data_IF_385625345209
#
_entry.id   IF_385625345209
#
_cell.length_a   1.000
_cell.length_b   1.000
_cell.length_c   1.000
_cell.angle_alpha   90.00
_cell.angle_beta   90.00
_cell.angle_gamma   90.00
#
_symmetry.space_group_name_H-M   'P 1'
#
loop_
_entity.id
_entity.type
_entity.pdbx_description
1 polymer ?
#
# COMPACT_ATOMS: atom_id res chain seq x y z
N UNK A 1 -25.20 15.76 -4.41
CA UNK A 1 -25.93 16.58 -5.93
C UNK A 1 -26.93 15.74 -6.98
N UNK A 2 -27.89 16.20 -7.05
CA UNK A 2 -28.88 15.60 -7.97
C UNK A 2 -28.64 15.72 -9.43
N UNK A 3 -27.96 17.24 -9.65
CA UNK A 3 -28.00 17.35 -11.30
C UNK A 3 -26.33 16.68 -11.73
N UNK A 4 -26.40 17.28 -12.92
CA UNK A 4 -24.78 16.85 -13.44
C UNK A 4 -24.15 18.03 -13.95
N UNK A 5 -23.08 18.08 -13.77
CA UNK A 5 -22.40 16.69 -13.98
C UNK A 5 -22.03 16.02 -12.48
N UNK A 6 -22.46 17.12 -11.25
CA UNK A 6 -21.79 17.00 -10.18
C UNK A 6 -22.44 15.82 -9.13
N UNK A 7 -23.53 15.06 -10.28
CA UNK A 7 -24.15 13.84 -9.25
C UNK A 7 -22.93 12.56 -9.77
N UNK A 8 -22.37 12.51 -10.68
CA UNK A 8 -20.81 11.91 -11.05
C UNK A 8 -19.67 12.19 -9.58
N UNK A 9 -20.17 12.87 -8.55
CA UNK A 9 -18.91 13.56 -7.99
C UNK A 9 -18.62 12.00 -7.57
N UNK A 10 -17.40 11.47 -6.87
CA UNK A 10 -17.19 10.39 -5.69
C UNK A 10 -17.26 10.71 -4.41
N UNK A 11 -18.12 9.74 -3.55
CA UNK A 11 -18.69 9.44 -2.46
C UNK A 11 -17.57 10.24 -1.71
N UNK A 12 -16.19 10.21 -1.56
CA UNK A 12 -14.97 10.08 -0.95
C UNK A 12 -14.75 11.65 -0.86
N UNK A 13 -15.18 12.70 -1.80
CA UNK A 13 -14.82 13.95 -1.88
C UNK A 13 -16.36 15.03 -1.30
N UNK A 14 -17.41 14.33 -1.33
CA UNK A 14 -18.50 15.08 -0.14
C UNK A 14 -18.27 14.40 1.34
N UNK A 15 -18.00 13.36 1.33
CA UNK A 15 -18.61 12.58 2.67
C UNK A 15 -16.73 12.65 3.51
N UNK A 16 -16.03 14.04 3.49
CA UNK A 16 -14.75 13.98 3.77
C UNK A 16 -15.25 14.11 5.53
N UNK A 17 -14.03 13.02 6.28
CA UNK A 17 -14.07 12.43 7.46
C UNK A 17 -12.57 13.06 7.83
N UNK A 18 -12.56 14.01 8.91
CA UNK A 18 -10.78 14.07 9.68
C UNK A 18 -10.54 13.36 10.07
N UNK A 19 -9.41 12.81 10.17
CA UNK A 19 -8.43 11.76 11.06
C UNK A 19 -7.09 12.80 11.09
N UNK A 20 -7.38 13.28 12.69
CA UNK A 20 -5.80 14.33 12.86
C UNK A 20 -4.82 13.19 12.71
N UNK A 21 -4.60 11.85 12.69
CA UNK A 21 -3.76 11.24 12.43
C UNK A 21 -3.27 11.93 11.00
N UNK A 22 -3.93 11.91 9.77
CA UNK A 22 -3.34 12.04 8.60
C UNK A 22 -3.06 13.59 8.73
N UNK A 23 -3.39 14.37 9.41
CA UNK A 23 -3.57 15.95 9.40
C UNK A 23 -2.17 15.81 9.94
N UNK A 24 -1.70 15.48 11.27
CA UNK A 24 -0.79 15.71 11.99
C UNK A 24 0.33 15.17 10.62
N UNK A 25 0.31 14.03 10.57
CA UNK A 25 1.49 13.24 9.61
C UNK A 25 1.88 14.14 8.48
N UNK A 26 0.92 14.84 7.77
CA UNK A 26 0.89 16.08 6.36
C UNK A 26 1.92 17.48 7.12
N UNK A 27 1.31 17.35 8.28
CA UNK A 27 2.11 18.63 8.71
C UNK A 27 3.71 18.75 9.11
N UNK A 28 3.93 17.01 8.85
CA UNK A 28 5.49 17.29 8.83
C UNK A 28 6.06 16.61 7.45
N UNK A 29 5.56 16.13 6.72
CA UNK A 29 5.62 15.56 4.85
C UNK A 29 6.20 16.86 4.61
N UNK A 30 7.13 16.06 3.47
CA UNK A 30 7.42 17.20 2.48
C UNK A 30 6.37 18.15 1.73
N UNK A 31 5.97 19.31 1.42
CA UNK A 31 5.23 20.03 1.12
C UNK A 31 4.82 19.66 -0.29
N UNK A 32 5.68 19.70 -0.56
CA UNK A 32 5.49 18.72 -2.55
C UNK A 32 4.71 17.74 -2.05
N UNK A 33 5.31 16.41 -1.51
CA UNK A 33 4.28 15.36 -1.49
C UNK A 33 2.99 15.41 -0.96
N UNK A 34 2.73 16.33 -0.08
CA UNK A 34 1.42 16.61 0.99
C UNK A 34 0.56 17.37 -0.38
N UNK A 35 1.16 18.05 -1.44
CA UNK A 35 0.45 19.01 -2.58
C UNK A 35 -0.32 17.66 -3.29
N UNK A 36 1.18 16.96 -4.08
CA UNK A 36 0.74 16.11 -4.67
C UNK A 36 -0.55 15.02 -4.09
N UNK A 37 -0.53 14.83 -3.37
CA UNK A 37 -1.50 13.72 -3.08
C UNK A 37 -3.07 14.06 -2.79
N UNK A 38 -2.97 15.37 -2.27
CA UNK A 38 -4.43 15.92 -2.09
C UNK A 38 -4.97 15.99 -3.55
N UNK A 39 -4.04 17.02 -4.56
CA UNK A 39 -4.05 17.45 -5.24
C UNK A 39 -4.59 16.43 -6.75
N UNK A 40 -3.65 15.53 -6.97
CA UNK A 40 -4.05 14.41 -7.69
C UNK A 40 -5.58 13.50 -7.45
N UNK A 41 -5.84 13.01 -6.03
CA UNK A 41 -6.95 12.98 -5.22
C UNK A 41 -8.62 13.84 -5.80
N UNK A 42 -8.10 15.29 -6.08
CA UNK A 42 -8.89 15.75 -6.40
C UNK A 42 -9.24 15.95 -8.38
N UNK A 43 -8.07 16.23 -8.98
CA UNK A 43 -7.45 15.94 -10.13
C UNK A 43 -8.39 15.03 -10.79
N UNK A 44 -8.40 13.72 -9.92
CA UNK A 44 -8.47 12.32 -10.36
C UNK A 44 -10.77 12.30 -10.67
N UNK A 45 -10.99 12.85 -8.84
CA UNK A 45 -12.46 13.58 -8.96
C UNK A 45 -12.65 13.94 -9.81
N UNK A 46 -12.51 14.68 -10.57
CA UNK A 46 -12.54 15.95 -11.65
C UNK A 46 -12.52 15.00 -13.62
N UNK A 47 -11.63 14.46 -13.45
CA UNK A 47 -11.42 13.32 -14.97
C UNK A 47 -12.84 12.55 -14.64
N UNK A 48 -12.87 11.47 -13.70
CA UNK A 48 -14.07 10.95 -13.70
C UNK A 48 -15.24 11.51 -13.88
N UNK A 49 -15.23 12.87 -13.38
CA UNK A 49 -17.08 13.45 -13.59
C UNK A 49 -17.28 13.89 -14.41
N UNK A 50 -16.05 14.60 -15.21
CA UNK A 50 -15.58 14.96 -16.83
C UNK A 50 -15.92 13.72 -17.69
N UNK A 51 -14.97 12.79 -17.60
CA UNK A 51 -15.53 11.53 -18.18
C UNK A 51 -17.26 10.75 -17.97
N UNK A 52 -18.02 10.81 -17.22
CA UNK A 52 -19.23 10.11 -17.02
C UNK A 52 -19.96 11.52 -17.45
N UNK A 53 -20.11 12.42 -17.43
CA UNK A 53 -21.05 13.49 -18.13
C UNK A 53 -20.93 13.83 -19.52
N UNK A 54 -19.73 13.63 -19.96
CA UNK A 54 -19.41 14.06 -21.49
C UNK A 54 -18.15 13.22 -22.16
N UNK A 55 -18.02 11.94 -21.75
CA UNK A 55 -17.52 11.11 -22.79
C UNK A 55 -17.93 9.36 -22.08
N UNK A 56 -18.93 9.69 -22.19
CA UNK A 56 -19.73 7.96 -22.09
C UNK A 56 -19.46 6.67 -23.58
N UNK A 57 -18.92 5.77 -23.53
CA UNK A 57 -18.75 4.99 -22.22
C UNK A 57 -17.33 5.02 -21.17
N UNK A 58 -17.69 6.11 -20.16
CA UNK A 58 -16.38 6.05 -19.22
C UNK A 58 -16.20 4.73 -18.15
N UNK A 59 -15.15 4.45 -17.74
CA UNK A 59 -15.25 3.24 -17.60
C UNK A 59 -14.06 3.72 -16.16
N UNK A 60 -14.45 3.70 -15.07
CA UNK A 60 -14.21 3.80 -13.59
C UNK A 60 -12.52 2.74 -13.23
N UNK A 61 -12.35 1.65 -13.87
CA UNK A 61 -11.46 1.17 -14.19
C UNK A 61 -9.80 1.73 -14.87
N UNK A 62 -9.84 2.66 -15.49
CA UNK A 62 -9.08 3.59 -16.46
C UNK A 62 -8.12 4.16 -15.09
N UNK A 63 -8.63 4.30 -14.11
CA UNK A 63 -8.05 5.51 -12.94
C UNK A 63 -6.59 4.43 -12.46
N UNK A 64 -7.32 3.18 -11.97
CA UNK A 64 -6.89 2.07 -11.55
C UNK A 64 -5.90 1.40 -12.55
N UNK A 65 -5.80 1.65 -14.08
CA UNK A 65 -4.94 1.26 -14.84
C UNK A 65 -3.08 2.12 -15.14
N UNK A 66 -3.67 3.35 -15.20
CA UNK A 66 -3.34 4.90 -14.87
C UNK A 66 -2.19 4.60 -13.80
N UNK A 67 -2.62 4.30 -12.63
CA UNK A 67 -1.87 3.60 -11.07
C UNK A 67 -0.96 2.11 -11.77
N UNK A 68 -1.57 1.19 -11.90
CA UNK A 68 -0.59 0.01 -12.67
C UNK A 68 0.48 0.81 -13.51
N UNK A 69 0.05 1.57 -14.39
CA UNK A 69 1.42 2.32 -14.83
C UNK A 69 2.27 2.94 -14.45
N UNK A 70 1.59 3.74 -14.03
CA UNK A 70 2.84 4.70 -12.70
C UNK A 70 3.16 3.52 -11.71
N UNK A 71 2.98 2.63 -11.02
CA UNK A 71 3.89 1.68 -10.16
C UNK A 71 5.19 0.98 -11.39
N UNK A 72 4.61 0.76 -12.70
CA UNK A 72 6.23 -0.06 -13.48
C UNK A 72 7.25 1.08 -13.53
N UNK A 73 6.66 2.32 -13.95
CA UNK A 73 7.76 3.32 -14.55
C UNK A 73 8.37 3.60 -12.99
N UNK A 74 7.69 3.51 -11.89
CA UNK A 74 8.66 4.19 -10.82
C UNK A 74 9.46 3.27 -10.14
N UNK A 75 9.30 1.82 -10.42
CA UNK A 75 10.06 0.83 -9.97
C UNK A 75 11.31 0.88 -11.00
N UNK A 76 10.90 1.12 -12.18
CA UNK A 76 11.97 1.04 -13.17
C UNK A 76 12.97 2.00 -12.58
N UNK A 77 12.55 3.35 -12.31
CA UNK A 77 13.34 4.65 -11.78
C UNK A 77 14.45 4.23 -10.34
N UNK A 78 13.90 3.64 -9.66
CA UNK A 78 13.50 3.04 -8.29
C UNK A 78 15.16 2.57 -8.82
N UNK A 79 14.94 1.42 -9.39
CA UNK A 79 15.65 0.49 -9.83
C UNK A 79 17.24 0.74 -10.62
N UNK A 80 16.28 1.92 -11.58
CA UNK A 80 17.75 2.44 -12.36
C UNK A 80 18.36 3.90 -11.24
N UNK A 81 18.00 4.11 -10.46
CA UNK A 81 18.94 4.86 -9.89
C UNK A 81 20.00 3.96 -8.48
N UNK A 82 19.12 3.43 -8.48
CA UNK A 82 19.95 2.50 -7.37
C UNK A 82 21.10 1.44 -8.14
N UNK A 83 21.37 1.51 -9.13
CA UNK A 83 21.49 0.38 -10.14
C UNK A 83 23.17 0.43 -9.42
N UNK A 84 24.45 0.71 -8.66
CA UNK A 84 25.41 0.88 -8.37
C UNK A 84 25.29 0.14 -6.88
N UNK A 85 24.48 0.56 -6.01
CA UNK A 85 23.56 0.20 -5.10
C UNK A 85 23.48 -1.19 -5.04
N UNK A 86 22.54 -1.76 -6.31
CA UNK A 86 22.52 -3.23 -6.13
C UNK A 86 23.50 -4.07 -6.70
N UNK A 87 24.15 -3.35 -7.75
CA UNK A 87 25.26 -3.95 -8.06
C UNK A 87 26.13 -4.59 -7.06
N UNK A 88 26.80 -3.26 -5.73
CA UNK A 88 27.06 -3.85 -4.59
C UNK A 88 26.88 -5.05 -3.89
N UNK A 89 25.37 -4.59 -3.66
CA UNK A 89 25.23 -5.89 -2.89
C UNK A 89 24.94 -7.39 -2.94
N UNK A 90 24.46 -7.79 -4.47
CA UNK A 90 24.64 -9.01 -5.16
C UNK A 90 26.13 -9.17 -5.60
N UNK A 91 26.67 -8.16 -5.66
CA UNK A 91 28.22 -8.36 -6.11
C UNK A 91 28.88 -8.91 -4.44
N UNK A 92 28.14 -8.62 -3.62
CA UNK A 92 29.31 -9.21 -2.62
C UNK A 92 28.70 -10.95 -2.14
N UNK A 93 28.35 -11.35 -2.54
CA UNK A 93 27.78 -12.88 -2.87
C UNK A 93 28.71 -13.01 -3.49
N UNK A 94 29.66 -12.85 -4.17
CA UNK A 94 30.65 -13.90 -5.13
C UNK A 94 31.98 -13.21 -4.21
N UNK A 95 32.25 -11.84 -3.65
CA UNK A 95 33.61 -11.76 -3.05
C UNK A 95 34.14 -12.14 -1.74
N UNK A 96 35.07 -12.39 -1.44
CA UNK A 96 35.25 -12.22 0.99
C UNK A 96 34.78 -10.52 0.95
N UNK A 97 34.20 -10.80 2.77
CA UNK A 97 33.27 -9.70 3.04
C UNK A 97 34.70 -8.75 3.49
N UNK A 98 35.00 -7.90 2.94
CA UNK A 98 36.30 -7.11 3.22
C UNK A 98 35.70 -6.27 4.61
N UNK A 99 34.39 -6.18 4.87
CA UNK A 99 34.22 -5.29 6.02
C UNK A 99 32.76 -5.81 6.76
N UNK A 100 32.11 -5.38 7.70
CA UNK A 100 31.10 -5.36 8.41
C UNK A 100 29.92 -5.00 7.33
N UNK A 101 29.56 -3.76 6.43
CA UNK A 101 28.89 -3.51 5.45
C UNK A 101 28.78 -4.59 4.48
N UNK A 102 29.66 -5.05 3.99
CA UNK A 102 29.93 -6.62 2.95
C UNK A 102 28.91 -7.56 3.63
N UNK A 103 29.82 -7.87 5.14
CA UNK A 103 28.74 -8.88 5.12
C UNK A 103 27.10 -8.97 5.40
N UNK A 104 26.45 -7.47 5.82
CA UNK A 104 25.33 -7.15 5.61
C UNK A 104 24.89 -7.18 4.52
N UNK A 105 25.31 -6.60 3.33
CA UNK A 105 25.25 -6.31 1.82
C UNK A 105 24.85 -8.13 1.29
N UNK A 106 25.71 -8.97 1.87
CA UNK A 106 25.47 -10.32 1.49
C UNK A 106 24.49 -11.41 2.23
N UNK A 107 24.05 -10.68 3.11
CA UNK A 107 23.16 -11.85 4.15
C UNK A 107 22.01 -11.01 3.51
N UNK A 108 21.59 -10.05 3.55
CA UNK A 108 20.42 -9.10 2.74
C UNK A 108 20.63 -9.54 0.97
N UNK A 109 21.13 -9.52 0.43
CA UNK A 109 21.16 -10.77 -0.82
C UNK A 109 20.87 -11.93 -0.98
N UNK A 110 21.19 -12.96 -0.20
CA UNK A 110 20.83 -14.18 -0.11
C UNK A 110 19.99 -14.66 0.91
N UNK A 111 19.21 -13.45 1.75
CA UNK A 111 17.61 -13.62 2.27
C UNK A 111 16.74 -13.23 1.28
N UNK A 112 17.04 -12.34 0.45
CA UNK A 112 16.35 -11.71 -1.35
C UNK A 112 16.38 -13.23 -1.67
N UNK A 113 17.26 -13.54 -2.33
CA UNK A 113 17.37 -14.43 -3.30
C UNK A 113 16.90 -15.61 -3.02
N UNK A 114 16.86 -16.43 -1.61
CA UNK A 114 16.16 -17.29 -1.31
C UNK A 114 14.96 -17.64 -1.02
N UNK A 115 14.54 -16.40 -0.34
CA UNK A 115 13.55 -15.68 -0.45
C UNK A 115 12.28 -15.86 -1.91
N UNK A 116 12.87 -15.19 -2.81
CA UNK A 116 12.73 -15.28 -4.27
C UNK A 116 12.12 -16.75 -4.69
N UNK A 117 13.17 -17.31 -4.27
CA UNK A 117 13.46 -19.00 -4.87
C UNK A 117 12.30 -19.86 -4.09
N UNK A 118 12.57 -19.68 -2.97
CA UNK A 118 11.46 -20.44 -2.12
C UNK A 118 9.59 -19.88 -2.46
N UNK A 119 9.26 -18.68 -2.56
CA UNK A 119 8.22 -18.17 -2.98
C UNK A 119 7.97 -18.88 -4.73
N UNK A 120 8.81 -18.41 -5.35
CA UNK A 120 9.08 -19.36 -6.96
C UNK A 120 8.69 -20.56 -7.06
N UNK A 121 9.48 -21.42 -6.46
CA UNK A 121 9.44 -22.55 -5.77
C UNK A 121 8.24 -23.30 -4.84
N UNK A 122 7.51 -22.59 -4.38
CA UNK A 122 6.15 -22.76 -3.90
C UNK A 122 5.01 -22.69 -4.41
N UNK A 123 5.21 -21.84 -5.13
CA UNK A 123 3.51 -21.36 -6.28
C UNK A 123 3.93 -22.74 -7.42
N UNK A 124 5.00 -22.96 -7.40
CA UNK A 124 5.20 -24.36 -9.05
C UNK A 124 5.09 -25.34 -8.40
N UNK A 125 5.46 -25.50 -6.59
CA UNK A 125 4.74 -26.65 -6.05
C UNK A 125 3.37 -26.64 -6.11
N UNK A 126 2.68 -25.72 -5.60
CA UNK A 126 1.16 -25.19 -5.98
C UNK A 126 0.04 -25.08 -6.96
N UNK A 127 1.05 -25.63 -8.63
CA UNK A 127 0.60 -25.96 -9.70
C UNK A 127 0.43 -24.59 -10.17
N UNK A 128 1.02 -23.28 -10.00
CA UNK A 128 0.75 -22.07 -10.97
C UNK A 128 1.97 -22.31 -11.92
N UNK A 129 2.03 -22.17 -13.29
CA UNK A 129 2.80 -22.14 -14.29
C UNK A 129 4.18 -21.47 -13.86
N UNK A 130 5.40 -21.87 -14.06
CA UNK A 130 6.15 -21.19 -13.79
C UNK A 130 6.84 -20.14 -14.28
N UNK A 131 6.36 -19.04 -15.33
CA UNK A 131 6.47 -18.06 -15.85
C UNK A 131 5.51 -17.31 -15.16
N UNK A 132 4.51 -17.73 -14.97
CA UNK A 132 3.19 -16.34 -14.13
C UNK A 132 3.80 -16.66 -12.52
N UNK A 133 4.46 -17.86 -11.83
CA UNK A 133 5.11 -17.59 -10.47
C UNK A 133 6.33 -16.78 -10.52
N UNK A 134 6.93 -16.67 -11.56
CA UNK A 134 7.80 -15.69 -11.63
C UNK A 134 7.45 -14.07 -11.58
N UNK A 135 6.24 -13.73 -12.75
CA UNK A 135 5.84 -12.70 -12.41
C UNK A 135 5.50 -12.07 -11.32
N UNK A 136 4.53 -13.28 -10.52
CA UNK A 136 4.22 -12.71 -9.46
C UNK A 136 5.06 -12.20 -8.42
N UNK A 137 6.42 -13.24 -8.08
CA UNK A 137 7.32 -12.63 -7.12
C UNK A 137 8.06 -11.86 -7.80
N UNK A 138 8.07 -11.23 -9.18
CA UNK A 138 8.50 -9.65 -9.28
C UNK A 138 7.17 -8.62 -9.12
N UNK A 139 6.29 -9.17 -9.39
CA UNK A 139 5.15 -8.17 -8.91
C UNK A 139 5.34 -7.55 -7.80
N UNK A 140 5.44 -8.99 -6.53
CA UNK A 140 5.58 -8.70 -4.85
C UNK A 140 6.90 -7.93 -4.78
N UNK A 141 7.84 -8.39 -5.30
CA UNK A 141 9.09 -7.45 -5.13
C UNK A 141 8.45 -6.15 -5.42
N UNK A 142 8.15 -5.25 -6.86
CA UNK A 142 7.60 -4.35 -7.04
C UNK A 142 6.80 -3.63 -5.78
N UNK A 143 5.81 -3.96 -5.48
CA UNK A 143 5.24 -3.63 -4.82
C UNK A 143 5.36 -3.24 -3.51
N UNK A 144 6.80 -4.26 -2.76
CA UNK A 144 7.48 -4.09 -1.59
C UNK A 144 8.49 -3.12 -1.36
N UNK A 145 8.97 -2.94 -2.83
CA UNK A 145 9.88 -1.59 -2.86
C UNK A 145 9.11 -0.46 -3.32
N UNK A 146 8.58 -0.41 -4.16
CA UNK A 146 7.54 0.98 -4.02
C UNK A 146 6.78 1.81 -2.89
N UNK A 147 6.44 0.92 -1.65
CA UNK A 147 5.85 0.88 -0.30
C UNK A 147 6.78 1.53 0.37
N UNK A 148 8.19 1.00 0.23
CA UNK A 148 9.29 1.40 1.11
C UNK A 148 9.65 2.36 0.29
N UNK A 149 9.82 2.64 -0.06
CA UNK A 149 9.90 4.45 -1.17
C UNK A 149 9.32 5.20 -0.62
N UNK A 150 7.73 5.10 -0.78
CA UNK A 150 5.92 5.87 -0.49
C UNK A 150 6.87 6.03 0.79
N UNK A 151 7.04 5.10 1.99
CA UNK A 151 7.03 5.51 3.43
C UNK A 151 8.37 6.41 3.89
N UNK A 152 9.69 5.99 3.01
CA UNK A 152 10.77 6.88 3.34
C UNK A 152 10.89 8.30 3.03
N UNK A 153 9.68 8.54 1.71
CA UNK A 153 9.88 9.89 1.48
C UNK A 153 8.39 10.82 1.80
N UNK A 154 7.44 10.15 2.52
CA UNK A 154 6.29 10.77 2.90
C UNK A 154 6.31 10.57 4.69
N UNK A 155 6.90 9.77 5.01
CA UNK A 155 6.76 9.31 6.56
C UNK A 155 5.93 8.47 6.69
N UNK A 156 4.50 8.15 6.02
CA UNK A 156 3.50 7.96 6.54
C UNK A 156 3.56 6.52 7.14
N UNK A 157 3.19 6.03 8.28
CA UNK A 157 3.29 4.73 8.59
C UNK A 157 2.92 3.58 8.58
N UNK A 158 1.88 3.66 7.55
CA UNK A 158 1.32 2.75 6.95
C UNK A 158 0.69 2.87 5.39
N UNK A 159 0.73 2.28 4.09
CA UNK A 159 0.29 2.63 3.16
C UNK A 159 -0.64 1.16 2.27
N UNK A 160 -1.40 1.36 2.33
CA UNK A 160 -2.31 0.18 1.21
C UNK A 160 -2.06 0.46 -0.22
N UNK A 161 -1.79 -0.33 -0.86
CA UNK A 161 -2.16 -0.19 -2.40
C UNK A 161 -3.42 -1.27 -2.92
N UNK A 162 -4.35 -0.73 -3.48
CA UNK A 162 -5.56 -1.64 -3.65
C UNK A 162 -4.94 -3.14 -3.94
N UNK A 163 -6.16 -4.22 -3.90
CA UNK A 163 -5.92 -5.67 -4.70
C UNK A 163 -6.27 -5.45 -6.22
N UNK A 164 -6.58 -4.62 -6.71
CA UNK A 164 -6.98 -4.84 -8.41
C UNK A 164 -6.20 -4.79 -9.38
N UNK A 165 -5.20 -4.76 -8.92
CA UNK A 165 -3.80 -4.72 -10.04
C UNK A 165 -2.68 -5.63 -11.25
N UNK A 166 -2.66 -6.88 -9.77
CA UNK A 166 -2.24 -8.23 -10.25
C UNK A 166 -3.28 -8.37 -11.63
N UNK A 167 -4.69 -8.21 -10.86
CA UNK A 167 -5.78 -8.60 -12.17
C UNK A 167 -5.48 -8.04 -13.34
N UNK A 168 -5.27 -6.55 -13.19
CA UNK A 168 -5.07 -6.12 -14.43
C UNK A 168 -4.13 -6.10 -14.95
N UNK A 169 -3.29 -6.89 -14.63
CA UNK A 169 -2.21 -7.30 -15.69
C UNK A 169 -2.37 -8.46 -16.15
N UNK A 170 -2.54 -9.55 -15.49
CA UNK A 170 -3.08 -10.73 -15.93
C UNK A 170 -4.19 -10.81 -16.81
N UNK A 171 -5.32 -9.79 -17.06
CA UNK A 171 -6.12 -9.61 -17.61
C UNK A 171 -5.59 -9.40 -19.09
N UNK A 172 -4.31 -8.66 -18.99
CA UNK A 172 -3.71 -8.43 -20.31
C UNK A 172 -3.50 -9.96 -21.34
N UNK A 173 -3.32 -11.02 -20.86
CA UNK A 173 -2.56 -12.09 -21.35
C UNK A 173 -3.86 -13.03 -21.51
N UNK A 174 -3.52 -13.43 -22.51
CA UNK A 174 -4.48 -14.50 -23.16
C UNK A 174 -5.13 -15.60 -22.51
N UNK A 175 -6.26 -15.97 -22.50
CA UNK A 175 -7.11 -16.88 -21.88
C UNK A 175 -6.76 -18.37 -21.74
N UNK A 176 -5.66 -18.80 -23.07
CA UNK A 176 -4.97 -19.78 -23.30
C UNK A 176 -4.14 -19.67 -22.90
N UNK A 177 -3.25 -18.97 -21.93
CA UNK A 177 -2.19 -18.52 -21.10
C UNK A 177 -2.34 -18.87 -19.59
N UNK A 178 -3.52 -19.03 -19.74
CA UNK A 178 -4.26 -18.85 -17.99
C UNK A 178 -4.69 -20.29 -17.36
N UNK A 179 -4.00 -20.91 -16.72
CA UNK A 179 -4.16 -22.00 -15.44
C UNK A 179 -5.07 -21.71 -14.48
N UNK A 180 -5.88 -22.57 -14.46
CA UNK A 180 -7.16 -21.91 -13.03
C UNK A 180 -6.09 -22.01 -11.64
N UNK A 181 -4.89 -22.73 -11.64
CA UNK A 181 -4.20 -22.11 -10.48
C UNK A 181 -3.12 -20.66 -10.32
N UNK A 182 -2.90 -20.52 -11.57
CA UNK A 182 -2.51 -19.19 -11.59
C UNK A 182 -3.17 -17.81 -11.89
N UNK A 183 -4.68 -18.10 -12.14
CA UNK A 183 -5.33 -16.92 -11.78
C UNK A 183 -6.04 -16.93 -10.41
N UNK A 184 -6.31 -18.30 -9.84
CA UNK A 184 -6.35 -18.63 -8.65
C UNK A 184 -5.14 -17.60 -7.44
N UNK A 185 -3.89 -17.88 -8.30
CA UNK A 185 -2.71 -16.63 -6.92
C UNK A 185 -3.12 -15.70 -7.84
N UNK A 186 -3.30 -15.03 -8.84
CA UNK A 186 -3.26 -13.46 -8.68
C UNK A 186 -3.72 -12.77 -7.70
N UNK A 187 -5.02 -13.30 -7.24
CA UNK A 187 -5.72 -13.05 -6.06
C UNK A 187 -5.24 -12.74 -5.25
N UNK A 188 -4.86 -14.36 -5.04
CA UNK A 188 -3.68 -14.49 -3.38
C UNK A 188 -2.83 -13.15 -3.42
N UNK A 189 -1.80 -13.21 -4.05
CA UNK A 189 -0.85 -12.21 -4.49
C UNK A 189 -1.27 -11.03 -4.38
N UNK A 190 -2.62 -10.45 -5.10
CA UNK A 190 -3.09 -9.20 -4.65
C UNK A 190 -3.32 -9.00 -3.39
N UNK A 191 -3.76 -10.19 -2.44
CA UNK A 191 -4.25 -9.60 -1.09
C UNK A 191 -2.52 -9.94 0.04
N UNK A 192 -1.92 -10.29 -0.59
CA UNK A 192 -0.18 -10.78 0.37
C UNK A 192 0.82 -9.88 -0.09
N UNK A 193 0.67 -8.72 -0.82
CA UNK A 193 1.14 -7.58 -1.12
C UNK A 193 0.69 -6.48 -1.22
N UNK A 194 -0.27 -6.06 -1.83
CA UNK A 194 -0.79 -4.57 -2.12
C UNK A 194 -1.54 -4.64 -0.73
N UNK A 195 -2.89 -5.34 -0.49
CA UNK A 195 -3.76 -5.65 0.61
C UNK A 195 -2.80 -5.28 2.11
N UNK A 196 -1.86 -6.37 2.42
CA UNK A 196 -1.16 -6.50 3.58
C UNK A 196 -0.28 -5.88 3.78
N UNK A 197 0.35 -4.78 2.63
CA UNK A 197 1.54 -4.17 3.05
C UNK A 197 1.69 -3.02 3.97
N UNK A 198 0.35 -3.06 4.64
CA UNK A 198 0.51 -2.07 5.23
C UNK A 198 1.27 -1.65 6.93
N UNK A 199 1.58 -3.52 7.19
CA UNK A 199 2.72 -3.70 7.89
C UNK A 199 3.81 -4.75 7.31
N UNK A 200 4.15 -4.31 6.10
CA UNK A 200 5.31 -5.26 5.82
C UNK A 200 6.38 -5.42 6.29
N UNK A 201 7.64 -6.28 6.32
CA UNK A 201 8.73 -6.25 6.86
C UNK A 201 9.46 -4.91 6.18
N UNK A 202 9.73 -4.23 5.03
CA UNK A 202 10.17 -3.34 4.49
C UNK A 202 9.72 -2.09 4.71
N UNK A 203 8.41 -1.78 5.26
CA UNK A 203 8.46 -0.61 6.30
C UNK A 203 8.53 -0.66 7.08
N UNK A 204 8.23 -1.50 8.71
CA UNK A 204 8.69 -1.70 9.64
C UNK A 204 10.79 -1.51 9.61
N UNK A 205 11.20 -2.00 8.95
CA UNK A 205 12.17 -1.71 8.86
C UNK A 205 12.81 -0.73 8.15
N UNK A 206 12.32 -0.23 7.39
CA UNK A 206 12.68 0.94 7.19
C UNK A 206 12.56 2.23 8.60
N UNK A 207 11.04 2.13 9.08
CA UNK A 207 10.78 2.66 10.50
C UNK A 207 12.21 2.78 10.84
N UNK A 208 12.82 1.59 11.40
CA UNK A 208 13.37 0.37 12.67
C UNK A 208 14.89 1.31 12.33
N UNK A 209 15.23 1.23 10.92
CA UNK A 209 16.83 2.15 10.69
C UNK A 209 16.56 3.67 10.99
N UNK A 210 15.17 4.05 10.50
CA UNK A 210 15.14 5.59 10.81
C UNK A 210 15.24 6.10 12.42
N UNK A 211 14.67 4.95 13.27
CA UNK A 211 15.05 5.30 15.10
C UNK A 211 15.83 4.63 15.42
N UNK A 212 17.42 4.12 14.82
CA UNK A 212 18.46 3.80 15.03
C UNK A 212 19.66 5.19 15.16
N UNK A 213 19.67 5.45 15.70
CA UNK A 213 21.11 7.21 15.81
C UNK A 213 22.19 6.42 15.61
N UNK A 214 22.30 4.77 16.25
CA UNK A 214 23.88 4.64 16.08
C UNK A 214 24.10 3.24 14.90
N UNK A 215 23.21 3.79 13.68
CA UNK A 215 23.37 2.00 12.62
C UNK A 215 24.45 2.13 12.33
N UNK A 216 24.90 0.77 13.11
CA UNK A 216 25.96 0.13 12.57
C UNK A 216 25.54 -0.86 11.70
N UNK A 217 26.08 -1.71 10.64
CA UNK A 217 25.64 -2.78 9.86
C UNK A 217 25.65 -4.09 10.45
N UNK A 218 26.38 -4.01 11.95
CA UNK A 218 25.73 -5.34 12.74
C UNK A 218 24.47 -5.26 13.52
N UNK A 219 24.02 -4.24 13.96
CA UNK A 219 22.77 -3.86 14.44
C UNK A 219 22.08 -4.41 13.21
N UNK A 220 22.48 -3.45 12.25
CA UNK A 220 21.03 -3.66 11.45
C UNK A 220 20.84 -5.25 10.76
N UNK A 221 21.52 -5.95 10.75
CA UNK A 221 21.45 -7.60 10.44
C UNK A 221 21.34 -8.13 11.48
N UNK A 222 21.40 -7.67 12.94
CA UNK A 222 20.63 -8.43 14.03
C UNK A 222 19.22 -8.40 13.93
N UNK A 223 18.85 -7.07 13.90
CA UNK A 223 17.23 -6.12 13.99
C UNK A 223 16.86 -7.07 12.72
N UNK A 224 17.11 -7.40 11.52
CA UNK A 224 16.48 -7.78 10.40
C UNK A 224 16.23 -9.37 10.85
N UNK A 225 17.33 -10.11 11.27
CA UNK A 225 17.25 -11.78 11.79
C UNK A 225 16.10 -11.51 12.71
N UNK A 226 16.55 -10.51 13.76
CA UNK A 226 14.95 -10.11 15.11
C UNK A 226 13.71 -10.24 14.32
N UNK A 227 13.42 -9.68 13.21
CA UNK A 227 12.39 -9.36 12.58
C UNK A 227 11.78 -10.69 11.98
N UNK A 228 12.71 -11.86 11.47
CA UNK A 228 12.44 -12.69 10.59
C UNK A 228 12.05 -13.55 11.63
N UNK A 229 12.57 -13.86 13.08
CA UNK A 229 12.23 -14.67 14.06
C UNK A 229 11.24 -14.19 14.56
N UNK A 230 10.74 -12.79 14.71
CA UNK A 230 9.27 -12.46 14.99
C UNK A 230 8.10 -12.19 14.19
N UNK A 231 8.52 -12.74 12.91
CA UNK A 231 7.27 -13.03 12.07
C UNK A 231 7.31 -14.41 11.82
N UNK A 232 8.06 -15.28 12.10
CA UNK A 232 7.80 -16.79 11.78
C UNK A 232 7.22 -17.19 13.82
N UNK A 233 7.84 -16.47 14.99
CA UNK A 233 6.28 -16.65 16.00
C UNK A 233 5.24 -16.21 15.64
N UNK A 234 5.05 -15.10 14.85
CA UNK A 234 3.61 -14.58 14.85
C UNK A 234 3.18 -15.30 13.68
N UNK A 235 3.74 -15.97 12.54
CA UNK A 235 3.16 -16.74 11.83
C UNK A 235 2.40 -18.27 12.87
N UNK A 236 3.44 -18.73 13.70
CA UNK A 236 2.95 -19.78 14.47
C UNK A 236 1.68 -19.87 15.69
N UNK A 237 1.51 -18.47 16.09
CA UNK A 237 0.97 -18.20 16.77
C UNK A 237 -0.95 -17.09 16.69
N UNK A 238 -0.31 -16.20 15.54
CA UNK A 238 -1.72 -16.03 14.84
C UNK A 238 -1.80 -16.98 13.73
N UNK A 239 -1.33 -17.53 13.15
CA UNK A 239 -1.88 -18.85 12.60
C UNK A 239 -2.77 -19.98 13.05
N UNK A 240 -2.03 -20.02 13.97
CA UNK A 240 -2.72 -21.03 15.39
C UNK A 240 -4.17 -20.34 15.95
N UNK A 241 -4.25 -18.93 16.49
CA UNK A 241 -5.44 -18.64 16.99
C UNK A 241 -6.45 -18.40 15.46
N UNK A 242 -5.86 -17.83 14.32
CA UNK A 242 -6.99 -18.34 13.24
C UNK A 242 -7.34 -19.51 13.09
N UNK A 243 -6.72 -20.39 13.17
CA UNK A 243 -7.41 -21.67 12.47
C UNK A 243 -8.76 -21.77 14.01
N UNK A 244 -7.74 -21.78 15.08
CA UNK A 244 -8.76 -22.27 16.08
C UNK A 244 -10.06 -21.40 15.64
N UNK A 245 -10.28 -19.77 15.80
CA UNK A 245 -11.35 -19.41 15.43
C UNK A 245 -12.05 -19.64 14.15
N UNK A 246 -11.59 -19.67 13.36
CA UNK A 246 -12.11 -20.36 12.23
C UNK A 246 -13.01 -21.68 12.36
N UNK A 247 -12.23 -22.92 13.19
CA UNK A 247 -12.92 -24.33 13.57
C UNK A 247 -13.95 -23.90 14.58
N UNK A 248 -14.01 -23.81 15.67
CA UNK A 248 -15.01 -23.78 16.73
C UNK A 248 -15.95 -22.60 17.07
N UNK A 249 -15.83 -21.80 15.99
CA UNK A 249 -16.60 -20.14 16.50
C UNK A 249 -17.26 -19.85 14.76
N UNK A 250 -18.66 -19.50 14.81
CA UNK A 250 -19.71 -19.33 13.61
C UNK A 250 -19.69 -17.52 13.54
N UNK A 251 -19.91 -17.64 14.72
CA UNK A 251 -20.38 -15.86 14.65
C UNK A 251 -19.69 -15.50 16.37
N UNK A 252 -19.61 -13.93 16.00
CA UNK A 252 -19.13 -12.96 17.40
C UNK A 252 -20.06 -13.05 18.56
N UNK A 253 -19.50 -12.58 19.34
CA UNK A 253 -20.64 -12.92 20.54
C UNK A 253 -21.80 -12.14 20.73
N UNK A 254 -21.25 -11.19 19.35
CA UNK A 254 -22.96 -10.45 19.49
C UNK A 254 -23.84 -10.38 18.47
N UNK A 255 -23.55 -11.75 17.67
CA UNK A 255 -24.11 -12.55 16.38
C UNK A 255 -24.26 -11.33 15.30
N UNK A 256 -23.93 -10.32 15.34
CA UNK A 256 -23.65 -9.32 13.85
C UNK A 256 -22.90 -9.82 13.41
N UNK A 257 -21.59 -10.71 13.14
CA UNK A 257 -20.56 -10.61 12.48
C UNK A 257 -19.82 -12.38 12.92
N UNK A 258 -19.19 -12.77 11.72
CA UNK A 258 -18.59 -13.89 11.74
C UNK A 258 -17.44 -13.42 12.57
N UNK A 259 -16.07 -14.49 13.46
CA UNK A 259 -15.09 -14.07 13.99
C UNK A 259 -13.90 -14.31 12.76
N UNK A 260 -14.17 -14.11 11.92
CA UNK A 260 -13.35 -14.03 10.08
C UNK A 260 -13.78 -12.91 9.88
N UNK A 261 -13.39 -11.50 9.78
CA UNK A 261 -13.33 -9.95 9.06
C UNK A 261 -14.14 -10.90 8.14
N UNK A 262 -14.97 -9.95 7.47
CA UNK A 262 -15.46 -10.36 6.23
C UNK A 262 -15.19 -9.72 5.02
N UNK A 263 -14.68 -8.80 5.21
CA UNK A 263 -13.63 -8.01 4.53
C UNK A 263 -12.63 -9.62 4.02
N UNK A 264 -11.98 -9.85 4.93
CA UNK A 264 -11.02 -10.76 4.59
C UNK A 264 -11.97 -12.21 3.47
N UNK A 265 -12.84 -12.60 4.09
CA UNK A 265 -13.51 -13.82 3.41
C UNK A 265 -14.12 -13.05 1.83
N UNK A 266 -14.53 -12.17 1.60
CA UNK A 266 -15.01 -11.35 0.62
C UNK A 266 -13.28 -10.99 -0.33
N UNK A 267 -12.43 -10.70 -0.22
CA UNK A 267 -11.16 -10.77 -1.04
C UNK A 267 -11.15 -12.49 -1.41
N UNK A 268 -11.07 -13.25 -0.56
CA UNK A 268 -10.15 -14.96 -0.75
C UNK A 268 -11.65 -15.02 -1.99
N UNK A 269 -12.92 -14.81 -1.58
CA UNK A 269 -13.89 -15.03 -2.46
C UNK A 269 -13.71 -14.41 -3.96
N UNK A 270 -12.76 -13.89 -4.00
CA UNK A 270 -12.93 -12.89 -5.61
C UNK A 270 -11.93 -14.11 -6.26
N UNK A 271 -10.97 -14.97 -5.51
CA UNK A 271 -9.95 -15.82 -6.23
C UNK A 271 -11.39 -16.98 -6.66
N UNK A 272 -12.06 -17.70 -6.27
CA UNK A 272 -12.92 -18.58 -6.24
C UNK A 272 -14.21 -17.89 -7.65
N UNK A 273 -14.52 -16.58 -7.34
CA UNK A 273 -15.24 -16.00 -8.32
C UNK A 273 -14.57 -15.83 -9.85
N UNK A 274 -13.15 -15.72 -9.94
CA UNK A 274 -12.43 -15.40 -10.63
C UNK A 274 -12.31 -17.06 -11.51
N UNK A 275 -11.98 -17.94 -11.16
CA UNK A 275 -12.60 -19.42 -11.35
C UNK A 275 -14.01 -19.43 -11.88
N UNK A 276 -14.82 -19.80 -11.38
CA UNK A 276 -16.26 -19.77 -11.63
C UNK A 276 -16.63 -19.09 -13.18
N UNK A 277 -16.39 -17.69 -13.02
CA UNK A 277 -16.01 -16.85 -14.36
C UNK A 277 -14.96 -17.49 -15.62
N UNK A 278 -14.12 -18.47 -15.31
CA UNK A 278 -12.99 -19.23 -16.18
C UNK A 278 -13.73 -20.69 -16.67
N UNK A 279 -14.65 -20.82 -15.79
CA UNK A 279 -15.04 -22.18 -15.89
C UNK A 279 -16.53 -21.80 -16.85
N UNK A 280 -17.44 -20.70 -16.68
CA UNK A 280 -18.64 -20.07 -17.32
C UNK A 280 -18.38 -19.69 -18.62
N UNK A 281 -16.98 -19.51 -19.04
CA UNK A 281 -16.17 -18.90 -20.27
C UNK A 281 -16.42 -17.37 -20.45
N UNK A 282 -16.48 -16.68 -19.45
CA UNK A 282 -16.20 -14.95 -19.23
C UNK A 282 -15.15 -15.03 -19.71
N UNK A 283 -14.91 -13.67 -20.52
CA UNK A 283 -14.37 -13.13 -21.17
C UNK A 283 -13.59 -12.01 -19.93
N UNK A 284 -12.04 -12.28 -20.20
CA UNK A 284 -11.66 -11.04 -18.70
C UNK A 284 -10.86 -9.99 -19.51
N UNK A 285 -11.40 -9.69 -20.55
CA UNK A 285 -10.91 -8.83 -21.33
C UNK A 285 -11.31 -7.42 -21.26
N UNK A 286 -10.41 -6.63 -21.15
CA UNK A 286 -11.25 -5.21 -21.06
C UNK A 286 -12.44 -4.67 -21.74
N UNK A 287 -13.13 -3.68 -21.31
CA UNK A 287 -14.25 -3.71 -22.59
C UNK A 287 -13.49 -2.19 -22.96
N UNK A 288 -12.52 -1.60 -22.34
CA UNK A 288 -11.66 -0.49 -22.92
C UNK A 288 -10.34 -0.76 -23.47
N UNK A 289 -9.37 -0.12 -24.02
CA UNK A 289 -7.74 0.16 -24.14
C UNK A 289 -7.13 0.43 -22.81
N UNK A 290 -7.43 -1.01 -21.76
CA UNK A 290 -6.56 -1.08 -20.97
C UNK A 290 -5.07 -1.03 -20.48
N UNK A 291 -4.39 -1.69 -22.18
CA UNK A 291 -2.77 -1.46 -22.35
C UNK A 291 -2.50 0.02 -22.33
N UNK A 292 -3.30 0.92 -23.29
CA UNK A 292 -3.61 2.36 -23.33
C UNK A 292 -3.61 3.50 -22.12
N UNK A 293 -4.29 2.80 -21.50
CA UNK A 293 -4.41 3.30 -20.15
C UNK A 293 -3.40 3.28 -19.57
N UNK A 294 -2.57 1.69 -19.15
CA UNK A 294 -1.18 2.07 -18.55
C UNK A 294 -0.45 2.41 -19.08
N UNK A 295 -0.01 2.37 -20.50
CA UNK A 295 0.94 2.87 -20.90
C UNK A 295 0.86 4.73 -20.27
N UNK A 296 -0.18 5.37 -20.76
CA UNK A 296 -0.12 6.53 -20.04
C UNK A 296 -0.23 7.11 -18.75
N UNK A 297 -0.72 5.75 -18.07
CA UNK A 297 -0.21 6.28 -16.26
C UNK A 297 1.46 6.18 -16.08
N UNK A 298 1.86 5.16 -16.92
CA UNK A 298 3.62 4.53 -17.37
C UNK A 298 4.29 6.17 -17.52
N UNK A 299 3.92 6.56 -18.68
CA UNK A 299 4.61 7.83 -19.42
C UNK A 299 4.38 8.96 -18.31
N UNK A 300 2.43 9.44 -18.06
CA UNK A 300 2.80 10.77 -16.97
C UNK A 300 3.73 10.01 -15.66
N UNK A 301 3.98 9.07 -15.13
CA UNK A 301 4.36 9.00 -14.02
C UNK A 301 6.07 8.86 -14.13
N UNK A 302 6.37 8.44 -15.33
CA UNK A 302 7.57 8.34 -15.67
C UNK A 302 7.94 10.21 -15.83
N UNK A 303 7.44 11.53 -16.50
CA UNK A 303 7.23 12.34 -17.31
C UNK A 303 7.31 13.08 -15.53
N UNK A 304 6.82 12.91 -14.71
CA UNK A 304 6.75 13.80 -13.42
C UNK A 304 7.56 13.43 -12.50
N UNK A 305 8.63 12.13 -12.68
CA UNK A 305 10.18 11.78 -11.90
C UNK A 305 10.87 12.60 -12.84
N UNK A 306 10.98 13.19 -13.88
CA UNK A 306 11.73 13.64 -14.63
C UNK A 306 12.04 14.75 -14.41
N UNK A 307 10.67 15.36 -14.35
CA UNK A 307 10.27 16.94 -13.46
C UNK A 307 10.65 17.02 -12.06
N UNK A 308 10.88 16.23 -11.85
CA UNK A 308 11.33 15.88 -9.98
C UNK A 308 12.87 16.27 -10.26
N UNK A 309 13.52 15.46 -11.03
CA UNK A 309 14.52 15.35 -11.05
C UNK A 309 15.59 16.75 -12.06
N UNK A 310 14.90 17.40 -13.07
CA UNK A 310 15.08 18.45 -13.70
C UNK A 310 14.67 19.98 -13.23
N UNK A 311 13.83 20.26 -12.25
CA UNK A 311 13.50 21.10 -11.55
C UNK A 311 13.27 20.83 -10.16
N UNK A 312 14.10 21.67 -9.69
CA UNK A 312 13.82 21.47 -8.10
C UNK A 312 12.46 22.11 -7.51
N UNK A 313 12.07 23.00 -8.29
CA UNK A 313 10.93 23.56 -7.95
C UNK A 313 9.69 23.02 -8.52
N UNK A 314 9.70 22.19 -8.89
CA UNK A 314 8.27 21.32 -10.06
C UNK A 314 7.66 20.77 -8.45
N UNK A 315 6.26 21.22 -8.66
CA UNK A 315 5.45 21.02 -7.15
C UNK A 315 4.25 20.09 -7.78
N UNK A 316 4.40 18.90 -8.47
CA UNK A 316 3.69 17.52 -8.64
C UNK A 316 5.10 16.47 -8.80
N UNK A 317 4.65 15.46 -7.82
CA UNK A 317 5.40 14.59 -6.99
C UNK A 317 4.50 13.23 -7.87
N UNK A 318 5.43 11.89 -8.73
CA UNK A 318 4.50 11.32 -9.17
C UNK A 318 3.79 10.29 -7.82
N UNK A 319 4.19 10.23 -6.80
CA UNK A 319 3.26 9.85 -5.84
C UNK A 319 1.96 10.06 -5.54
N UNK A 320 1.38 10.99 -5.74
CA UNK A 320 -0.16 11.47 -6.15
C UNK A 320 -0.56 10.19 -6.67
N UNK A 321 -0.13 10.02 -7.97
CA UNK A 321 -0.51 9.07 -8.92
C UNK A 321 -0.56 7.36 -8.60
N UNK A 322 0.21 7.30 -7.26
CA UNK A 322 0.36 5.89 -6.90
C UNK A 322 -0.62 6.18 -6.00
N UNK A 323 -0.82 6.75 -4.99
CA UNK A 323 -1.79 6.88 -4.01
C UNK A 323 -3.56 7.13 -4.36
N UNK A 324 -3.95 7.65 -5.58
CA UNK A 324 -5.18 7.48 -6.60
C UNK A 324 -5.75 6.56 -6.68
N UNK A 325 -6.94 6.82 -6.11
CA UNK A 325 -8.64 5.77 -5.95
C UNK A 325 -7.97 5.05 -5.04
N UNK A 326 -7.11 5.06 -3.85
CA UNK A 326 -6.69 4.06 -2.60
C UNK A 326 -7.65 4.35 -1.51
N UNK A 327 -7.70 3.49 -0.94
CA UNK A 327 -9.04 3.54 0.39
C UNK A 327 -8.11 4.67 1.22
N UNK A 328 -6.73 4.79 1.80
CA UNK A 328 -5.85 5.67 2.46
C UNK A 328 -5.82 6.96 1.44
N UNK A 329 -6.10 7.42 0.30
CA UNK A 329 -5.98 8.60 -0.23
C UNK A 329 -7.27 9.16 -0.41
N UNK A 330 -8.78 8.52 -0.78
CA UNK A 330 -9.47 8.58 -0.31
C UNK A 330 -10.21 9.05 0.69
N UNK A 331 -9.67 8.68 1.85
CA UNK A 331 -10.11 8.91 2.96
C UNK A 331 -9.39 10.08 3.77
N UNK A 332 -8.52 10.33 3.53
CA UNK A 332 -7.06 10.89 4.23
C UNK A 332 -6.92 12.75 3.60
N UNK A 333 -7.15 12.80 2.27
CA UNK A 333 -6.99 13.60 0.88
C UNK A 333 -7.68 14.63 1.63
N UNK A 334 -8.53 14.90 2.72
CA UNK A 334 -9.11 15.94 2.91
C UNK A 334 -7.97 16.47 4.28
N UNK A 335 -7.77 15.71 5.60
CA UNK A 335 -6.93 15.53 6.24
C UNK A 335 -5.58 15.77 5.48
N UNK A 336 -4.86 15.58 5.02
CA UNK A 336 -3.67 15.70 4.13
C UNK A 336 -3.75 17.38 4.04
N UNK A 337 -4.90 17.86 3.06
CA UNK A 337 -5.08 18.96 2.47
C UNK A 337 -4.93 20.00 3.90
N UNK A 338 -5.65 20.15 4.59
CA UNK A 338 -5.68 20.62 6.19
C UNK A 338 -4.00 20.87 6.65
N UNK A 339 -3.82 19.56 6.93
CA UNK A 339 -2.51 19.50 7.59
C UNK A 339 -1.27 20.41 6.60
N UNK A 340 -1.22 20.37 5.08
CA UNK A 340 -0.39 21.01 4.00
C UNK A 340 -1.21 22.48 4.15
N UNK A 341 -2.27 22.85 4.29
CA UNK A 341 -2.27 23.81 4.24
C UNK A 341 -2.18 24.52 5.90
N UNK A 342 -2.45 24.20 6.77
CA UNK A 342 -2.05 24.74 8.27
C UNK A 342 -0.33 25.23 8.12
N UNK A 343 0.60 23.94 8.05
CA UNK A 343 1.95 23.92 7.41
C UNK A 343 2.09 25.01 6.77
N UNK A 344 1.77 25.11 5.33
CA UNK A 344 1.80 26.15 4.74
C UNK A 344 1.46 27.97 5.41
N UNK A 345 0.18 28.07 5.98
CA UNK A 345 0.26 29.18 6.70
C UNK A 345 1.34 29.33 8.18
N UNK A 346 1.25 28.21 8.89
CA UNK A 346 2.39 28.41 10.01
C UNK A 346 3.77 29.05 9.43
N UNK A 347 4.25 28.26 8.45
CA UNK A 347 5.50 28.58 7.94
C UNK A 347 5.55 30.19 7.22
N UNK A 348 4.36 30.65 6.69
CA UNK A 348 4.28 32.07 5.90
C UNK A 348 4.42 33.19 6.67
N UNK A 349 3.25 32.50 7.82
CA UNK A 349 3.22 34.12 8.67
C UNK A 349 3.96 34.01 9.78
N UNK A 350 4.37 33.17 10.86
CA UNK A 350 5.26 32.47 11.65
C UNK A 350 6.34 32.28 11.33
N UNK A 351 7.68 31.05 10.64
CA UNK A 351 8.56 30.91 10.40
C UNK A 351 8.33 30.20 10.88
N UNK A 352 10.02 29.58 11.31
CA UNK A 352 10.73 28.33 11.56
C UNK A 352 10.12 28.05 13.51
N UNK A 353 10.07 29.53 14.27
CA UNK A 353 10.05 29.34 15.51
C UNK A 353 8.79 29.05 15.87
N UNK A 354 7.45 29.58 14.92
CA UNK A 354 6.12 29.27 15.05
C UNK A 354 6.25 27.61 14.79
N UNK A 355 6.58 26.94 13.81
CA UNK A 355 6.54 25.65 13.46
C UNK A 355 7.45 25.10 14.42
N UNK A 356 8.54 25.00 15.24
CA UNK A 356 8.68 24.40 15.94
C UNK A 356 8.06 24.14 17.23
N UNK A 357 6.98 25.20 17.84
CA UNK A 357 5.64 25.58 18.60
C UNK A 357 4.87 24.21 18.28
N UNK A 358 4.46 24.57 17.43
CA UNK A 358 3.25 24.23 16.67
C UNK A 358 3.68 22.44 16.76
N UNK A 359 5.07 21.81 16.15
CA UNK A 359 5.11 20.44 16.47
C UNK A 359 4.32 20.04 17.79
N UNK A 360 4.39 19.79 18.72
CA UNK A 360 3.92 19.89 19.83
C UNK A 360 1.80 19.70 19.78
N UNK A 361 1.80 20.52 19.31
CA UNK A 361 0.41 20.56 18.92
C UNK A 361 -0.31 19.02 17.93
N UNK A 362 0.68 19.32 16.50
CA UNK A 362 0.60 18.25 15.84
C UNK A 362 0.61 16.63 16.25
N UNK A 363 1.97 16.78 17.29
CA UNK A 363 2.28 15.12 18.07
C UNK A 363 1.21 14.65 18.44
N UNK A 364 0.33 15.77 19.53
CA UNK A 364 -0.73 15.84 20.24
C UNK A 364 -1.94 15.33 19.58
N UNK A 365 -2.47 15.54 18.23
CA UNK A 365 -3.27 14.96 17.51
C UNK A 365 -2.88 13.41 16.80
N UNK A 366 -2.44 13.43 16.52
CA UNK A 366 -1.83 12.21 16.10
C UNK A 366 -2.01 11.26 17.50
N UNK A 367 -1.15 11.73 18.49
CA UNK A 367 -0.70 10.46 19.60
C UNK A 367 -2.26 10.71 20.47
N UNK A 368 -3.15 12.16 20.35
CA UNK A 368 -4.66 11.26 20.91
C UNK A 368 -5.72 10.79 20.14
N UNK A 369 -5.36 10.96 18.82
CA UNK A 369 -5.69 9.62 18.13
C UNK A 369 -5.60 8.51 18.11
N UNK A 370 -4.61 7.86 18.36
CA UNK A 370 -3.90 6.62 18.49
C UNK A 370 -4.27 6.04 20.15
N UNK A 371 -4.57 6.98 21.16
CA UNK A 371 -4.67 7.06 22.74
C UNK A 371 -6.54 6.52 22.63
N UNK A 372 -7.15 7.29 21.82
CA UNK A 372 -8.26 6.98 21.00
C UNK A 372 -9.01 5.85 20.74
N UNK A 373 -7.98 5.76 19.92
CA UNK A 373 -8.21 4.09 19.31
C UNK A 373 -7.72 3.02 20.19
N UNK A 374 -6.82 3.03 20.75
CA UNK A 374 -6.17 2.23 21.72
C UNK A 374 -7.16 1.87 22.94
N UNK A 375 -7.57 2.82 23.60
CA UNK A 375 -9.05 2.95 24.40
C UNK A 375 -10.30 2.73 24.20
N UNK A 376 -10.85 2.94 23.00
CA UNK A 376 -12.31 2.17 22.67
C UNK A 376 -12.09 1.40 22.21
N UNK A 377 -10.48 0.26 21.80
CA UNK A 377 -10.17 -1.18 21.38
C UNK A 377 -10.50 -1.93 22.86
N UNK A 378 -9.82 -1.49 23.73
CA UNK A 378 -9.12 -2.12 25.07
C UNK A 378 -11.05 -2.11 26.17
N UNK A 379 -12.09 -1.36 25.88
CA UNK A 379 -12.67 -0.86 27.20
C UNK A 379 -14.14 -1.93 26.39
N UNK A 380 -14.00 -2.07 25.46
CA UNK A 380 -15.09 -3.29 24.96
C UNK A 380 -14.70 -4.82 25.57
N UNK A 381 -13.28 -4.92 25.19
CA UNK A 381 -12.64 -6.26 26.04
C UNK A 381 -12.83 -6.50 27.51
N UNK A 382 -12.68 -5.14 27.99
CA UNK A 382 -12.76 -5.43 29.33
C UNK A 382 -14.18 -5.70 29.77
N UNK A 383 -15.24 -4.87 29.39
CA UNK A 383 -16.74 -5.06 29.61
C UNK A 383 -17.13 -6.55 29.38
N UNK A 384 -16.70 -6.98 28.59
CA UNK A 384 -16.96 -8.64 28.01
C UNK A 384 -16.72 -9.23 28.45
N UNK A 385 -15.16 -9.14 29.23
CA UNK A 385 -14.69 -9.91 30.67
C UNK A 385 -14.96 -9.55 31.67
N UNK A 386 -16.04 -8.75 32.24
CA UNK A 386 -16.38 -8.37 33.58
C UNK A 386 -18.32 -8.63 33.34
N UNK A 387 -18.81 -9.11 31.93
CA UNK A 387 -19.83 -9.50 31.92
C UNK A 387 -21.08 -8.12 31.71
N UNK A 388 -20.07 -7.32 31.42
CA UNK A 388 -21.24 -6.26 31.83
C UNK A 388 -21.51 -5.89 30.15
N UNK A 389 -22.43 -4.82 29.60
CA UNK A 389 -23.12 -4.56 28.63
C UNK A 389 -21.90 -3.62 27.81
N UNK A 390 -21.72 -3.79 26.43
CA UNK A 390 -20.89 -2.61 25.88
C UNK A 390 -21.57 -2.40 24.53
N UNK A 391 -20.91 -1.19 24.23
CA UNK A 391 -21.05 -0.51 22.75
C UNK A 391 -19.95 -0.38 22.03
N UNK A 392 -19.93 -1.52 20.67
CA UNK A 392 -18.88 -1.29 19.75
C UNK A 392 -19.37 0.38 19.47
N UNK A 393 -17.77 0.86 19.16
CA UNK A 393 -17.16 2.51 18.98
C UNK A 393 -16.61 2.22 17.70
N UNK A 394 -17.17 2.72 16.76
CA UNK A 394 -16.32 2.16 15.43
C UNK A 394 -15.13 3.64 15.28
N UNK A 395 -13.96 2.95 15.91
CA UNK A 395 -12.67 4.24 16.11
C UNK A 395 -12.25 4.14 14.88
N UNK A 396 -11.85 3.52 14.43
CA UNK A 396 -11.25 3.33 12.50
C UNK A 396 -12.45 2.90 11.11
N UNK A 397 -11.43 3.81 10.20
CA UNK A 397 -12.49 3.70 8.96
C UNK A 397 -12.23 2.62 8.30
N UNK A 398 -13.43 1.63 8.41
CA UNK A 398 -13.35 0.53 7.33
C UNK A 398 -12.88 -0.04 6.19
#
# INVERSE_FOLDING_TARGET
FTEEPWNHLPGHIYNCRIYFVFLGMAFFMPSRIGFSIWFTVLAYAAYRVIGLAYFPPYHGGTVGDHRSGAMVALTISILWLGRSHWARVFGSLFRRAADEADRRNRTAAAMFLTGCAGMWGFMVWAGVHPLWSLFYVGFGFMVSILIARIVAETGMPFIRIDCGYVVSFVKLAPLAWLQPASLYFSTVIAILFPVASRVGVSVMGTHAIGLDPSRSPRRQRRMAMGLVALLLVGLIICGAAHLYNSYHHSASIDGNTQPISNFGIRLIQKADQSLLDLKDGHSFEAAYNQPGHIAFGASLAALLQLACMVWPRWPLHPIGLLMVNTFYASNAWASVFIGWLLKGLVLRYGGARLYRRARALFIGLIMGEVLAAVFWGVEPAIRVLLDLPYRAVPVQPY
#
